data_IF_526283886595
#
_entry.id   IF_526283886595
#
_cell.length_a   1.000
_cell.length_b   1.000
_cell.length_c   1.000
_cell.angle_alpha   90.00
_cell.angle_beta   90.00
_cell.angle_gamma   90.00
#
_symmetry.space_group_name_H-M   'P 1'
#
loop_
_entity.id
_entity.type
_entity.pdbx_description
1 polymer ?
#
# COMPACT_ATOMS: atom_id res chain seq x y z
N UNK A 1 -26.45 13.36 -7.98
CA UNK A 1 -26.34 14.15 -6.67
C UNK A 1 -24.75 14.47 -6.57
N UNK A 2 -24.93 15.85 -6.54
CA UNK A 2 -23.28 16.76 -5.93
C UNK A 2 -22.10 15.74 -4.90
N UNK A 3 -21.62 15.12 -5.55
CA UNK A 3 -20.50 14.64 -5.12
C UNK A 3 -19.49 15.50 -4.60
N UNK A 4 -19.36 17.03 -5.77
CA UNK A 4 -18.39 17.94 -5.94
C UNK A 4 -18.67 18.74 -4.59
N UNK A 5 -19.44 19.12 -4.27
CA UNK A 5 -19.17 20.12 -2.78
C UNK A 5 -19.41 19.20 -1.57
N UNK A 6 -19.61 17.26 -1.59
CA UNK A 6 -19.58 17.46 -0.34
C UNK A 6 -18.26 16.51 0.35
N UNK A 7 -17.57 15.90 1.56
CA UNK A 7 -16.61 15.22 1.81
C UNK A 7 -17.30 13.80 1.42
N UNK A 8 -16.35 13.16 0.77
CA UNK A 8 -16.13 11.81 0.78
C UNK A 8 -15.29 11.06 1.17
N UNK A 9 -16.08 10.41 2.33
CA UNK A 9 -15.10 9.09 3.17
C UNK A 9 -15.31 7.95 2.80
N UNK A 10 -14.55 7.62 2.50
CA UNK A 10 -14.56 5.67 2.07
C UNK A 10 -13.99 5.30 3.24
N UNK A 11 -14.75 4.30 3.58
CA UNK A 11 -14.82 2.73 4.75
C UNK A 11 -14.73 2.00 3.91
N UNK A 12 -13.54 0.77 4.53
CA UNK A 12 -13.90 -0.21 4.69
C UNK A 12 -13.37 -0.77 6.43
N UNK A 13 -13.38 -2.34 6.45
CA UNK A 13 -13.22 -2.96 7.63
C UNK A 13 -11.45 -2.34 8.19
N UNK A 14 -10.37 -2.32 7.43
CA UNK A 14 -9.22 -2.75 7.58
C UNK A 14 -8.76 -0.95 7.61
N UNK A 15 -9.66 -0.59 6.72
CA UNK A 15 -8.43 0.49 5.82
C UNK A 15 -7.80 0.66 4.75
N UNK A 16 -7.66 -0.45 4.57
CA UNK A 16 -6.59 -0.95 2.74
C UNK A 16 -7.33 -0.25 2.09
N UNK A 17 -8.42 -1.53 1.97
CA UNK A 17 -9.54 -1.03 0.42
C UNK A 17 -9.79 0.59 0.39
N UNK A 18 -10.21 1.10 1.32
CA UNK A 18 -10.37 2.40 1.41
C UNK A 18 -9.75 2.85 0.96
N UNK A 19 -8.26 2.95 1.38
CA UNK A 19 -7.36 3.70 0.86
C UNK A 19 -7.04 3.82 -0.89
N UNK A 20 -7.02 2.70 -1.38
CA UNK A 20 -7.09 2.15 -2.63
C UNK A 20 -7.95 2.78 -3.38
N UNK A 21 -9.20 2.84 -3.02
CA UNK A 21 -10.37 3.30 -3.53
C UNK A 21 -10.26 5.08 -3.15
N UNK A 22 -9.94 5.45 -2.44
CA UNK A 22 -9.49 7.06 -2.12
C UNK A 22 -8.64 7.36 -3.32
N UNK A 23 -7.13 6.60 -3.23
CA UNK A 23 -6.24 7.25 -4.36
C UNK A 23 -6.78 7.45 -6.03
N UNK A 24 -7.88 6.08 -6.07
CA UNK A 24 -8.44 6.26 -7.44
C UNK A 24 -9.38 7.50 -7.75
N UNK A 25 -10.24 7.57 -6.40
CA UNK A 25 -11.08 8.58 -6.78
C UNK A 25 -10.24 10.00 -7.34
N UNK A 26 -9.26 10.01 -6.28
CA UNK A 26 -8.58 11.99 -6.12
C UNK A 26 -7.98 11.81 -7.48
N UNK A 27 -7.54 10.62 -7.78
CA UNK A 27 -6.89 10.57 -9.85
C UNK A 27 -8.08 10.65 -10.67
N UNK A 28 -9.34 10.48 -10.58
CA UNK A 28 -9.98 11.02 -11.23
C UNK A 28 -10.68 12.33 -10.99
N UNK A 29 -10.29 13.34 -10.08
CA UNK A 29 -10.33 14.48 -9.69
C UNK A 29 -11.28 14.90 -8.91
N UNK A 30 -11.77 13.89 -7.96
CA UNK A 30 -12.33 13.74 -6.62
C UNK A 30 -11.24 14.34 -5.54
N UNK A 31 -10.68 15.29 -5.30
CA UNK A 31 -10.03 15.71 -4.23
C UNK A 31 -10.10 16.15 -3.06
N UNK A 32 -11.08 15.56 -2.61
CA UNK A 32 -11.95 15.92 -1.48
C UNK A 32 -12.26 14.29 -0.95
N UNK A 33 -11.71 13.50 -1.45
CA UNK A 33 -12.02 11.78 -0.84
C UNK A 33 -10.67 11.83 -0.18
N UNK A 34 -11.52 11.05 0.94
CA UNK A 34 -10.46 10.44 2.24
C UNK A 34 -11.18 9.26 2.62
N UNK A 35 -10.23 8.54 3.49
CA UNK A 35 -9.76 7.00 3.89
C UNK A 35 -10.19 7.22 5.39
N UNK A 36 -11.26 5.97 6.12
CA UNK A 36 -11.02 6.30 7.38
C UNK A 36 -9.61 5.80 7.85
N UNK A 37 -9.20 5.91 8.34
CA UNK A 37 -7.72 5.26 9.19
C UNK A 37 -8.35 3.87 10.09
N UNK A 38 -7.47 3.00 9.68
CA UNK A 38 -7.82 1.30 10.65
C UNK A 38 -9.39 1.16 9.73
N UNK A 39 -10.25 1.84 8.87
CA UNK A 39 -11.22 1.64 8.58
C UNK A 39 -12.14 1.47 10.32
N UNK A 40 -13.36 0.42 9.81
CA UNK A 40 -14.20 -0.03 11.28
C UNK A 40 -13.74 -0.40 12.37
N UNK A 41 -12.45 -1.24 12.02
CA UNK A 41 -11.54 -1.96 13.19
C UNK A 41 -11.14 -0.50 13.99
N UNK A 42 -10.54 0.29 13.44
CA UNK A 42 -10.31 1.43 14.36
C UNK A 42 -11.92 2.33 15.02
N UNK A 43 -13.06 2.20 14.65
CA UNK A 43 -13.86 2.77 14.83
C UNK A 43 -14.34 2.10 16.47
N UNK A 44 -14.79 0.85 16.06
CA UNK A 44 -15.33 0.46 17.48
C UNK A 44 -14.49 -0.89 17.32
N UNK A 45 -14.19 -1.45 18.93
CA UNK A 45 -13.69 -3.09 19.23
C UNK A 45 -14.18 -4.18 18.55
N UNK A 46 -15.88 -3.84 18.61
CA UNK A 46 -16.63 -5.12 17.97
C UNK A 46 -16.78 -5.08 16.26
N UNK A 47 -15.65 -4.23 15.77
CA UNK A 47 -15.50 -4.27 14.55
C UNK A 47 -13.91 -4.41 14.18
N UNK A 48 -13.30 -4.87 15.18
CA UNK A 48 -11.89 -4.65 15.20
C UNK A 48 -10.75 -6.38 14.43
N UNK A 49 -11.96 -7.13 14.40
CA UNK A 49 -11.74 -8.32 14.16
C UNK A 49 -10.29 -8.58 13.16
N UNK A 50 -10.93 -7.80 11.75
CA UNK A 50 -9.88 -7.51 10.55
C UNK A 50 -8.82 -7.16 11.16
N UNK A 51 -8.27 -6.58 11.99
CA UNK A 51 -6.54 -6.15 12.24
C UNK A 51 -6.42 -7.21 13.57
N UNK A 52 -7.15 -7.63 14.21
CA UNK A 52 -6.86 -8.44 15.42
C UNK A 52 -6.64 -9.64 14.79
N UNK A 53 -6.92 -10.22 13.62
CA UNK A 53 -6.65 -11.66 13.60
C UNK A 53 -5.69 -11.54 12.06
N UNK A 54 -4.98 -10.29 11.90
CA UNK A 54 -4.45 -10.43 10.84
C UNK A 54 -2.55 -9.57 11.19
N UNK A 55 -2.59 -9.44 12.66
CA UNK A 55 -0.94 -9.05 12.84
C UNK A 55 0.13 -10.36 13.62
N UNK A 56 0.65 -10.16 13.07
CA UNK A 56 1.86 -11.31 13.36
C UNK A 56 3.63 -11.19 12.90
N UNK A 57 4.24 -12.30 13.39
CA UNK A 57 5.69 -12.60 13.77
C UNK A 57 6.46 -13.10 12.84
N UNK A 58 5.80 -13.34 11.66
CA UNK A 58 6.35 -14.60 10.77
C UNK A 58 8.08 -14.35 10.29
N UNK A 59 8.42 -13.02 10.20
CA UNK A 59 9.51 -12.20 9.95
C UNK A 59 10.37 -12.25 11.59
N UNK A 60 10.24 -12.53 12.51
CA UNK A 60 11.07 -12.76 13.20
C UNK A 60 11.83 -13.57 13.44
N UNK A 61 12.88 -13.79 13.33
CA UNK A 61 13.97 -14.79 13.10
C UNK A 61 13.88 -15.28 12.16
N UNK A 62 12.93 -14.73 10.80
CA UNK A 62 13.12 -15.74 9.64
C UNK A 62 13.93 -15.27 8.72
N UNK A 63 14.69 -16.31 7.89
CA UNK A 63 16.03 -16.12 6.60
C UNK A 63 16.33 -15.52 5.79
N UNK A 64 15.15 -14.94 5.68
CA UNK A 64 14.46 -13.72 4.47
C UNK A 64 14.02 -12.71 4.98
N UNK A 65 14.30 -12.64 6.46
CA UNK A 65 14.38 -11.30 7.17
C UNK A 65 15.85 -10.34 7.08
N UNK A 66 16.27 -9.21 6.80
CA UNK A 66 17.07 -8.77 6.77
C UNK A 66 17.05 -7.41 7.32
N UNK A 67 18.37 -6.78 7.71
CA UNK A 67 18.39 -5.42 8.00
C UNK A 67 20.00 -4.50 7.91
N UNK A 68 20.39 -4.91 6.77
CA UNK A 68 21.35 -4.89 5.90
C UNK A 68 20.96 -3.65 5.16
N UNK A 69 21.84 -2.95 4.34
CA UNK A 69 21.23 -1.58 4.04
C UNK A 69 20.35 -2.04 2.37
N UNK A 70 19.55 -0.71 2.19
CA UNK A 70 18.76 -1.21 0.76
C UNK A 70 19.76 -1.46 -0.79
N UNK A 71 19.39 -1.98 -1.40
CA UNK A 71 19.91 -2.22 -2.89
C UNK A 71 19.83 -0.89 -3.56
N UNK A 72 21.18 -0.35 -3.80
CA UNK A 72 20.98 0.52 -4.76
C UNK A 72 20.27 0.38 -6.24
N UNK A 73 19.25 2.15 -5.96
CA UNK A 73 17.96 1.81 -6.78
C UNK A 73 18.60 2.02 -8.45
N UNK A 74 17.67 1.14 -9.31
CA UNK A 74 17.78 1.08 -10.82
C UNK A 74 16.75 1.51 -11.36
N UNK A 75 16.74 1.71 -12.89
CA UNK A 75 15.80 2.54 -13.89
C UNK A 75 15.87 1.60 -14.41
N UNK A 76 14.57 1.47 -14.51
CA UNK A 76 13.81 0.70 -16.03
C UNK A 76 12.95 1.49 -16.77
N UNK A 77 12.89 0.92 -18.12
CA UNK A 77 11.60 1.64 -18.49
C UNK A 77 10.49 1.87 -18.34
N UNK A 78 9.23 3.15 -19.15
CA UNK A 78 8.12 2.99 -19.14
C UNK A 78 7.56 1.85 -18.95
N UNK A 79 6.53 1.80 -17.50
CA UNK A 79 5.88 0.52 -18.29
C UNK A 79 4.46 1.04 -19.12
N UNK A 80 3.91 -0.45 -19.97
CA UNK A 80 3.61 -0.15 -20.77
C UNK A 80 2.05 -0.10 -20.70
N UNK A 81 1.36 0.75 -21.40
CA UNK A 81 -0.38 0.65 -21.35
C UNK A 81 -0.86 0.55 -22.56
N UNK A 82 -2.15 -0.31 -23.14
CA UNK A 82 -2.49 -0.79 -24.37
C UNK A 82 -3.49 0.59 -24.54
N UNK A 83 -3.12 1.81 -24.52
CA UNK A 83 -4.50 2.83 -25.23
C UNK A 83 -3.45 3.63 -26.23
N UNK A 84 -4.41 3.73 -26.86
CA UNK A 84 -4.05 4.48 -28.42
C UNK A 84 -4.41 6.00 -27.95
N UNK A 85 -4.54 6.83 -27.38
CA UNK A 85 -5.50 8.25 -26.83
C UNK A 85 -4.03 8.93 -27.13
N UNK A 86 -4.04 10.19 -27.57
CA UNK A 86 -3.01 11.54 -27.39
C UNK A 86 -3.57 12.31 -26.54
N UNK A 87 -4.77 12.05 -25.67
CA UNK A 87 -5.07 13.23 -24.87
C UNK A 87 -4.77 12.41 -23.44
N UNK A 88 -4.31 13.26 -22.61
CA UNK A 88 -3.97 12.93 -21.51
C UNK A 88 -4.53 12.70 -20.68
N UNK A 89 -5.87 13.27 -20.50
CA UNK A 89 -7.33 13.60 -19.48
C UNK A 89 -7.91 11.66 -20.10
N UNK A 90 -7.69 11.40 -21.45
CA UNK A 90 -8.59 10.37 -21.49
C UNK A 90 -7.87 8.94 -21.52
N UNK A 91 -6.58 9.20 -21.69
CA UNK A 91 -5.66 8.09 -21.03
C UNK A 91 -6.10 7.45 -19.17
N UNK A 92 -5.66 8.81 -18.26
CA UNK A 92 -5.86 8.58 -17.21
C UNK A 92 -7.41 8.38 -16.80
N UNK A 93 -8.60 8.40 -17.48
CA UNK A 93 -9.95 7.93 -17.02
C UNK A 93 -9.89 6.31 -18.05
N UNK A 94 -8.93 6.21 -19.23
CA UNK A 94 -9.36 4.75 -19.31
C UNK A 94 -8.55 3.94 -18.42
N UNK A 95 -7.06 4.55 -18.31
CA UNK A 95 -6.33 4.02 -16.73
C UNK A 95 -7.63 3.47 -15.59
N UNK A 96 -8.26 4.20 -15.38
CA UNK A 96 -8.42 4.02 -13.99
C UNK A 96 -9.63 2.99 -14.15
N UNK A 97 -10.60 2.82 -15.15
CA UNK A 97 -11.21 2.51 -15.57
C UNK A 97 -11.11 1.24 -15.53
N UNK A 98 -9.75 0.67 -16.55
CA UNK A 98 -9.34 -0.52 -16.49
C UNK A 98 -8.65 -0.85 -14.99
N UNK A 99 -7.82 -0.17 -14.25
CA UNK A 99 -7.86 -0.32 -12.52
C UNK A 99 -9.07 -1.17 -11.65
N UNK A 100 -9.97 -0.67 -11.77
CA UNK A 100 -11.37 -0.71 -11.28
C UNK A 100 -11.68 -1.93 -11.58
N UNK A 101 -11.71 -2.07 -12.95
CA UNK A 101 -12.34 -3.23 -13.39
C UNK A 101 -11.16 -4.41 -12.97
N UNK A 102 -9.98 -4.78 -12.82
CA UNK A 102 -8.80 -5.50 -12.76
C UNK A 102 -9.27 -5.50 -11.03
N UNK A 103 -9.74 -4.09 -10.36
CA UNK A 103 -9.50 -4.60 -8.54
C UNK A 103 -8.52 -4.55 -8.00
N UNK A 104 -8.05 -4.12 -6.77
CA UNK A 104 -7.56 -4.16 -5.43
C UNK A 104 -6.80 -5.61 -5.56
N UNK A 105 -5.18 -5.37 -6.37
CA UNK A 105 -4.08 -6.34 -5.98
C UNK A 105 -3.94 -6.19 -4.91
N UNK A 106 -3.19 -7.89 -4.17
CA UNK A 106 -2.98 -7.57 -2.77
C UNK A 106 -2.03 -8.97 -2.79
N UNK A 107 -0.96 -8.89 -1.95
CA UNK A 107 0.29 -9.98 -1.41
C UNK A 107 0.15 -10.20 -0.30
N UNK A 108 -0.14 -11.57 0.19
CA UNK A 108 0.29 -11.71 1.93
C UNK A 108 1.60 -11.86 2.10
N UNK A 109 1.87 -11.04 3.68
CA UNK A 109 3.30 -11.03 3.61
C UNK A 109 3.75 -12.27 4.36
N UNK A 110 3.21 -13.28 4.49
CA UNK A 110 3.94 -14.67 4.42
C UNK A 110 4.67 -15.41 2.98
N UNK A 111 3.09 -14.82 1.95
CA UNK A 111 4.19 -15.37 0.53
C UNK A 111 4.96 -14.61 0.16
N UNK A 112 5.36 -13.27 0.19
CA UNK A 112 6.33 -12.46 0.13
C UNK A 112 7.60 -12.59 1.05
N UNK A 113 7.74 -13.02 1.75
CA UNK A 113 8.85 -13.28 2.86
C UNK A 113 9.37 -15.00 2.73
N UNK A 114 8.17 -15.48 2.61
CA UNK A 114 8.74 -16.71 1.44
C UNK A 114 9.67 -16.95 0.22
N UNK A 115 9.28 -16.18 -0.57
CA UNK A 115 9.66 -16.23 -1.82
C UNK A 115 10.11 -15.09 -2.37
N UNK A 116 10.97 -14.16 -1.60
CA UNK A 116 10.96 -12.76 -2.17
C UNK A 116 11.96 -12.42 -3.44
N UNK A 117 12.13 -13.53 -4.11
CA UNK A 117 12.74 -13.81 -5.36
C UNK A 117 12.23 -13.56 -6.15
N UNK A 118 10.43 -14.11 -6.14
CA UNK A 118 9.21 -13.56 -6.94
C UNK A 118 8.76 -12.40 -7.37
N UNK A 119 9.38 -11.45 -6.42
CA UNK A 119 8.90 -10.17 -6.32
C UNK A 119 10.03 -8.61 -6.64
N UNK A 120 9.61 -8.34 -7.63
CA UNK A 120 10.51 -6.73 -7.11
C UNK A 120 9.35 -5.93 -5.82
N UNK A 121 10.64 -5.91 -4.58
CA UNK A 121 10.00 -5.54 -3.28
C UNK A 121 10.66 -4.18 -3.13
N UNK A 122 9.52 -3.75 -2.34
CA UNK A 122 9.81 -1.99 -2.34
C UNK A 122 9.15 -1.54 -1.02
N UNK A 123 10.07 -1.46 -0.12
CA UNK A 123 9.88 -1.14 1.20
C UNK A 123 9.58 0.51 1.08
N UNK A 124 8.55 0.66 1.28
CA UNK A 124 7.94 2.28 2.19
C UNK A 124 8.24 2.77 2.94
N UNK A 125 9.08 2.65 3.69
CA UNK A 125 9.48 3.04 4.78
C UNK A 125 10.51 4.57 4.69
N UNK A 126 10.75 5.29 5.43
CA UNK A 126 11.92 6.21 5.53
C UNK A 126 13.31 5.83 5.88
N UNK A 127 14.04 6.34 5.36
CA UNK A 127 15.52 5.43 5.38
C UNK A 127 15.87 5.11 6.90
N UNK A 128 15.46 5.71 8.17
CA UNK A 128 16.25 5.92 8.89
C UNK A 128 15.57 3.92 9.52
N UNK A 129 13.88 4.19 8.99
CA UNK A 129 13.59 3.15 9.93
C UNK A 129 13.51 1.47 8.67
N UNK A 130 13.54 1.79 7.81
CA UNK A 130 14.49 0.61 6.61
C UNK A 130 15.50 -0.35 7.38
N UNK A 131 16.43 0.93 8.09
CA UNK A 131 17.68 -0.14 8.73
C UNK A 131 16.76 -0.77 10.04
N UNK A 132 16.33 0.25 10.64
CA UNK A 132 15.95 -0.04 12.12
C UNK A 132 14.96 -0.96 12.42
N UNK A 133 13.86 -1.21 11.49
CA UNK A 133 13.04 -2.30 11.83
C UNK A 133 13.52 -3.75 11.02
N UNK A 134 14.45 -3.05 10.16
CA UNK A 134 14.74 -4.47 9.19
C UNK A 134 13.88 -4.59 7.67
N UNK A 135 13.67 -5.48 6.99
CA UNK A 135 12.81 -5.74 5.92
C UNK A 135 13.13 -7.06 5.06
N UNK A 136 11.92 -6.64 4.09
CA UNK A 136 12.42 -8.76 3.11
C UNK A 136 13.67 -8.18 2.63
N UNK A 137 14.29 -9.68 2.53
CA UNK A 137 15.07 -9.70 1.83
C UNK A 137 15.44 -9.26 0.37
N UNK A 138 16.33 -7.99 0.10
CA UNK A 138 16.38 -7.67 -1.28
C UNK A 138 15.54 -6.81 -1.71
N UNK A 139 14.70 -6.33 -0.42
CA UNK A 139 13.79 -4.86 -0.84
C UNK A 139 14.30 -3.69 -1.25
N UNK A 140 13.84 -3.32 -1.80
CA UNK A 140 14.09 -1.80 -2.64
C UNK A 140 13.94 -0.47 -1.50
N UNK A 141 14.22 0.09 -1.63
CA UNK A 141 13.68 1.44 -1.23
C UNK A 141 13.73 2.70 -1.83
N UNK A 142 12.36 2.37 -2.97
CA UNK A 142 12.00 4.03 -3.90
C UNK A 142 10.65 4.49 -3.06
N UNK A 143 11.01 5.16 -2.00
CA UNK A 143 10.18 5.94 -1.10
C UNK A 143 9.46 7.95 -1.77
N UNK A 144 10.74 8.36 -1.21
CA UNK A 144 11.43 9.62 -1.56
C UNK A 144 11.25 10.12 -2.84
N UNK A 145 12.08 9.31 -3.55
CA UNK A 145 11.89 9.31 -5.52
C UNK A 145 10.54 9.17 -6.47
N UNK A 146 9.78 8.06 -5.98
CA UNK A 146 8.47 7.58 -5.98
C UNK A 146 7.43 8.87 -6.81
N UNK A 147 7.85 9.41 -7.61
CA UNK A 147 7.45 10.43 -8.18
C UNK A 147 7.33 10.61 -9.50
N UNK A 148 6.43 11.20 -10.36
CA UNK A 148 6.34 11.58 -11.77
C UNK A 148 7.28 12.76 -12.48
N UNK A 149 7.51 13.07 -11.32
CA UNK A 149 8.32 14.51 -11.70
C UNK A 149 9.92 13.91 -11.33
N UNK A 150 10.98 14.35 -12.04
CA UNK A 150 12.08 13.47 -12.62
C UNK A 150 12.21 11.80 -12.85
N UNK A 151 11.39 11.43 -13.24
CA UNK A 151 10.88 10.10 -13.38
C UNK A 151 11.18 9.02 -12.43
N UNK A 152 11.38 9.18 -11.07
CA UNK A 152 11.58 8.22 -10.30
C UNK A 152 10.73 7.20 -10.14
N UNK A 153 9.57 7.62 -10.74
CA UNK A 153 9.04 6.22 -11.02
C UNK A 153 9.51 4.78 -11.50
N UNK A 154 10.34 4.63 -12.50
CA UNK A 154 11.11 4.60 -13.51
C UNK A 154 11.96 3.60 -12.32
N UNK A 155 12.31 4.03 -10.82
CA UNK A 155 12.77 2.79 -10.01
C UNK A 155 11.94 1.75 -9.52
N UNK A 156 11.28 1.69 -10.02
CA UNK A 156 10.70 0.15 -9.84
C UNK A 156 10.68 -0.74 -11.55
N UNK A 157 10.75 -1.98 -11.41
CA UNK A 157 10.94 -3.23 -12.85
C UNK A 157 9.28 -2.89 -12.92
N UNK A 158 9.41 -2.22 -14.39
CA UNK A 158 8.24 -2.08 -15.00
C UNK A 158 8.17 -3.40 -16.47
N UNK A 159 9.35 -4.55 -16.13
CA UNK A 159 8.68 -6.04 -17.13
C UNK A 159 7.24 -6.01 -16.83
N UNK A 160 6.85 -6.99 -17.78
CA UNK A 160 5.65 -7.17 -18.14
C UNK A 160 5.13 -8.73 -16.97
N UNK A 161 6.25 -8.72 -16.85
CA UNK A 161 6.28 -10.25 -15.87
C UNK A 161 6.54 -9.96 -14.25
N UNK A 162 7.19 -8.77 -14.28
CA UNK A 162 7.76 -8.12 -12.68
C UNK A 162 6.23 -8.20 -11.97
N UNK A 163 6.32 -9.02 -10.65
CA UNK A 163 4.84 -8.22 -9.91
C UNK A 163 6.17 -7.52 -8.73
N UNK A 164 5.26 -6.02 -8.73
CA UNK A 164 5.61 -4.97 -7.89
C UNK A 164 5.03 -5.10 -6.48
N UNK A 165 5.44 -5.48 -5.49
CA UNK A 165 5.08 -5.24 -4.49
C UNK A 165 5.48 -4.46 -3.17
N UNK A 166 4.61 -3.83 -2.82
CA UNK A 166 4.72 -2.53 -1.92
C UNK A 166 4.23 -2.49 -0.65
N UNK A 167 5.38 -2.04 0.43
CA UNK A 167 4.67 -2.30 1.55
C UNK A 167 4.91 -1.19 2.50
N UNK A 168 4.28 -0.96 3.26
CA UNK A 168 4.26 0.11 4.42
C UNK A 168 4.20 -0.39 5.88
N UNK A 169 4.18 0.19 7.14
CA UNK A 169 3.76 -0.09 8.60
C UNK A 169 2.31 -0.82 8.24
N UNK A 170 1.31 -0.30 7.48
CA UNK A 170 0.10 -0.59 7.95
C UNK A 170 -0.68 -1.39 6.83
N UNK A 171 0.15 -1.43 5.55
CA UNK A 171 -0.83 -1.57 4.14
C UNK A 171 -2.55 -0.57 3.58
N UNK A 172 -2.33 0.46 4.62
CA UNK A 172 -3.09 1.42 3.84
C UNK A 172 -2.70 2.36 3.06
N UNK A 173 -0.91 2.80 3.46
CA UNK A 173 -0.20 3.91 2.51
C UNK A 173 0.03 2.94 1.02
N UNK A 174 0.58 1.95 1.15
CA UNK A 174 0.84 0.82 0.09
C UNK A 174 0.18 0.66 -0.58
N UNK A 175 -1.44 0.29 0.00
CA UNK A 175 -2.87 0.53 -1.29
C UNK A 175 -2.75 1.35 -1.67
N UNK A 176 -2.62 3.04 -1.53
CA UNK A 176 -2.42 4.19 -2.15
C UNK A 176 -1.59 3.91 -3.01
N UNK A 177 -0.50 3.87 -2.70
CA UNK A 177 0.91 3.84 -3.71
C UNK A 177 0.60 2.41 -4.91
N UNK A 178 -0.39 1.17 -4.68
CA UNK A 178 -0.48 0.58 -5.38
C UNK A 178 -1.43 0.62 -6.35
N UNK A 179 -2.26 1.56 -6.26
CA UNK A 179 -3.95 2.36 -6.93
C UNK A 179 -2.95 3.05 -8.33
N UNK A 180 -1.89 3.92 -7.41
CA UNK A 180 -1.23 4.93 -8.35
C UNK A 180 -0.11 4.30 -9.56
N UNK A 181 0.52 2.93 -9.08
CA UNK A 181 1.25 2.41 -9.76
C UNK A 181 0.41 1.28 -10.65
N UNK A 182 -0.65 1.26 -10.31
CA UNK A 182 -1.56 0.33 -11.55
C UNK A 182 -2.01 0.99 -12.24
N UNK A 183 -2.56 2.33 -12.35
CA UNK A 183 -3.13 3.72 -12.97
C UNK A 183 -1.50 3.66 -13.71
N UNK A 184 -0.30 4.00 -13.91
CA UNK A 184 0.69 4.21 -14.13
C UNK A 184 1.19 2.79 -15.52
N UNK A 185 0.54 1.54 -15.04
CA UNK A 185 1.04 0.58 -15.89
C UNK A 185 0.92 -0.88 -15.26
N UNK A 186 2.13 -0.59 -14.29
CA UNK A 186 2.95 -1.61 -13.33
C UNK A 186 1.68 -2.72 -12.89
N UNK A 187 2.28 -3.86 -12.94
CA UNK A 187 1.74 -5.07 -12.43
C UNK A 187 1.81 -5.01 -10.76
N UNK A 188 1.50 -4.12 -10.23
CA UNK A 188 1.70 -3.85 -8.49
C UNK A 188 0.75 -4.28 -7.80
N UNK A 189 0.62 -5.10 -6.38
CA UNK A 189 0.15 -5.34 -5.13
C UNK A 189 0.58 -4.54 -3.98
N UNK A 190 -0.45 -4.37 -2.91
CA UNK A 190 0.03 -4.42 -1.62
C UNK A 190 0.36 -5.41 -0.83
N UNK A 191 0.76 -5.32 0.23
CA UNK A 191 1.22 -6.38 1.15
C UNK A 191 0.64 -5.74 1.84
N UNK A 192 -0.54 -7.26 2.43
CA UNK A 192 -2.03 -6.46 3.68
C UNK A 192 -1.60 -6.54 4.40
N UNK A 193 -1.47 -5.61 5.22
CA UNK A 193 -1.53 -5.34 7.09
C UNK A 193 0.06 -4.88 7.09
N UNK A 194 0.66 -4.64 6.02
CA UNK A 194 2.26 -4.36 6.30
C UNK A 194 3.00 -4.80 7.33
N UNK A 195 3.70 -4.16 7.73
CA UNK A 195 4.82 -4.48 9.20
C UNK A 195 3.93 -4.98 10.04
N UNK A 196 2.83 -4.25 10.56
CA UNK A 196 2.02 -5.33 11.39
C UNK A 196 1.32 -6.41 10.80
N UNK A 197 0.95 -6.81 10.01
CA UNK A 197 0.99 -8.01 9.32
C UNK A 197 2.21 -9.12 9.57
N UNK A 198 3.48 -8.71 9.83
CA UNK A 198 4.66 -9.99 9.73
C UNK A 198 5.11 -9.51 10.67
N UNK A 199 5.43 -8.56 11.08
CA UNK A 199 6.89 -8.34 12.41
C UNK A 199 6.02 -7.29 13.35
N UNK A 200 4.57 -7.74 13.57
CA UNK A 200 4.03 -6.85 14.79
C UNK A 200 5.05 -6.78 16.19
N UNK A 201 5.67 -7.66 16.89
CA UNK A 201 6.40 -7.78 17.86
C UNK A 201 7.76 -6.60 17.81
N UNK A 202 8.13 -6.40 16.55
CA UNK A 202 9.43 -5.57 16.29
C UNK A 202 9.56 -4.54 17.25
N UNK A 203 11.21 -4.39 17.98
CA UNK A 203 10.85 -3.66 19.20
C UNK A 203 11.34 -1.98 18.25
N UNK A 204 11.03 -1.47 16.80
CA UNK A 204 11.71 -0.75 16.41
C UNK A 204 10.41 0.10 16.45
N UNK A 205 8.76 0.07 16.99
CA UNK A 205 7.55 0.53 17.03
C UNK A 205 7.91 2.14 17.29
N UNK A 206 7.46 2.82 17.18
CA UNK A 206 7.19 4.60 17.72
C UNK A 206 6.03 4.98 17.15
N UNK A 207 4.96 4.56 16.38
CA UNK A 207 3.86 4.91 15.89
C UNK A 207 2.95 3.55 15.05
N UNK A 208 2.18 3.70 14.76
CA UNK A 208 1.54 2.83 13.55
C UNK A 208 0.84 1.03 13.93
N UNK A 209 1.78 0.94 15.25
CA UNK A 209 1.34 -0.33 15.38
C UNK A 209 0.13 -0.57 15.97
N UNK A 210 -0.40 -1.49 15.73
CA UNK A 210 -1.73 -1.83 15.83
C UNK A 210 -2.35 -1.97 17.50
N UNK A 211 -3.08 -1.87 17.78
CA UNK A 211 -3.03 -2.35 19.22
C UNK A 211 -2.46 -1.60 20.44
N UNK A 212 -1.24 -0.12 19.87
CA UNK A 212 -0.65 0.16 20.76
C UNK A 212 -1.06 2.11 20.76
N UNK A 213 -1.20 2.73 21.81
CA UNK A 213 -1.12 3.97 22.00
C UNK A 213 -2.63 4.37 21.09
N UNK A 214 -2.07 5.36 19.73
CA UNK A 214 -3.75 6.16 19.20
C UNK A 214 -3.98 4.92 18.45
N UNK A 215 -3.38 4.15 17.89
CA UNK A 215 -3.37 3.16 16.91
C UNK A 215 -4.40 1.80 17.68
N UNK A 216 -5.29 2.07 18.17
CA UNK A 216 -6.41 1.16 18.99
C UNK A 216 -7.74 1.73 18.72
N UNK A 217 -8.97 0.78 18.67
CA UNK A 217 -10.13 0.97 18.39
C UNK A 217 -10.57 2.57 19.51
N UNK A 218 -11.57 3.57 18.86
CA UNK A 218 -12.13 4.45 19.40
C UNK A 218 -13.20 4.16 20.36
N UNK A 219 -14.08 3.17 20.52
CA UNK A 219 -15.47 2.77 21.11
C UNK A 219 -16.41 3.95 20.22
N UNK A 220 -15.93 4.44 19.11
CA UNK A 220 -17.64 4.88 18.94
C UNK A 220 -18.72 4.06 18.49
N UNK A 221 -19.89 5.05 18.79
CA UNK A 221 -21.33 4.17 18.74
C UNK A 221 -21.25 3.62 17.53
N UNK A 222 -21.75 2.54 17.22
CA UNK A 222 -22.62 1.65 16.21
C UNK A 222 -23.67 1.82 15.91
N UNK A 223 -24.68 2.38 15.09
CA UNK A 223 -26.05 2.24 14.88
C UNK A 223 -26.27 0.80 14.34
N UNK A 224 -26.63 -0.21 14.59
CA UNK A 224 -27.45 -1.37 14.20
C UNK A 224 -29.03 -1.22 13.94
N UNK A 225 -29.07 -1.25 12.43
CA UNK A 225 -30.67 -1.23 11.79
C UNK A 225 -31.17 -2.83 12.51
#
# INVERSE_FOLDING_TARGET
ADAASKQILVVCFSGQTACYATSLLRLAGHSNAQALKWGMSGWNPATAGSWNSNTGDEAKGHGNWAANNAPSNQTFDDPLIDIYSTDGGDILRQRIEAVVAGGFKTAKGTDVLNNPANYFINNYFGDADYGKFGHVKNAFRVKEELKLDGNGYKGLDSDKNAKVITYCYTGQTSAVVTAWLQVLGYDAYSMTFGMNGIYHSNPAWTSNQWGVGSSVPKNLPLIKN
#
